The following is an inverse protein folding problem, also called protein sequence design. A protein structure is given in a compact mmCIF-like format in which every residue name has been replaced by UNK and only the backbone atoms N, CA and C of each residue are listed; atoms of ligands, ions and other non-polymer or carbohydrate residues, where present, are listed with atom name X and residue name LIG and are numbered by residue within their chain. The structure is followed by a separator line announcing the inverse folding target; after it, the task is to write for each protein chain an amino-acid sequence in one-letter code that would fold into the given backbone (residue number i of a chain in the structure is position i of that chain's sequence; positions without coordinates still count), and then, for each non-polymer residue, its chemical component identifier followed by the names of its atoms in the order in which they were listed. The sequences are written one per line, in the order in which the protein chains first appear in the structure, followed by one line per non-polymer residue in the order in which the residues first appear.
data_IF_640522092860
#
_entry.id   IF_640522092860
#
_cell.length_a   1.000
_cell.length_b   1.000
_cell.length_c   1.000
_cell.angle_alpha   90.00
_cell.angle_beta   90.00
_cell.angle_gamma   90.00
#
_symmetry.space_group_name_H-M   'P 1'
#
loop_
_entity.id
_entity.type
_entity.pdbx_description
1 polymer ?
#
# COMPACT_ATOMS: atom_id res chain seq x y z
N UNK A 1 -21.37 -4.27 -11.14
CA UNK A 1 -20.53 -3.19 -11.51
C UNK A 1 -19.23 -3.09 -10.57
N UNK A 2 -18.00 -4.09 -10.45
CA UNK A 2 -16.80 -3.78 -9.59
C UNK A 2 -15.90 -2.74 -10.04
N UNK A 3 -16.44 -1.77 -10.77
CA UNK A 3 -15.77 -0.98 -11.67
C UNK A 3 -15.63 0.51 -10.93
N UNK A 4 -16.51 0.37 -9.75
CA UNK A 4 -16.69 2.05 -9.21
C UNK A 4 -16.11 2.00 -7.84
N UNK A 5 -15.84 1.06 -7.03
CA UNK A 5 -15.64 0.60 -5.87
C UNK A 5 -13.89 1.25 -5.50
N UNK A 6 -13.75 2.31 -4.85
CA UNK A 6 -12.04 1.82 -4.48
C UNK A 6 -11.79 0.70 -3.87
N UNK A 7 -10.35 0.48 -4.81
CA UNK A 7 -9.52 -0.99 -4.06
C UNK A 7 -8.85 -0.77 -2.87
N UNK A 8 -8.63 -1.22 -1.75
CA UNK A 8 -7.31 -0.83 -0.91
C UNK A 8 -6.43 -1.79 -0.44
N UNK A 9 -5.40 -1.71 -0.85
CA UNK A 9 -4.14 -2.74 -0.92
C UNK A 9 -3.23 -2.63 0.60
N UNK A 10 -3.17 -3.04 1.59
CA UNK A 10 -2.80 -2.69 3.34
C UNK A 10 -1.61 -3.82 3.16
N UNK A 11 -0.04 -3.04 3.20
CA UNK A 11 0.63 -4.50 3.20
C UNK A 11 1.63 -3.84 4.40
N UNK A 12 2.65 -4.71 5.32
CA UNK A 12 3.27 -4.80 5.94
C UNK A 12 5.37 -4.59 5.22
N UNK A 13 6.28 -4.08 5.66
CA UNK A 13 7.69 -4.04 5.08
C UNK A 13 8.47 -4.35 6.05
N UNK A 14 9.49 -4.86 6.20
CA UNK A 14 10.37 -4.71 7.41
C UNK A 14 11.02 -3.52 7.26
N UNK A 15 11.67 -3.04 6.03
CA UNK A 15 12.69 -1.97 5.33
C UNK A 15 11.59 -1.09 5.03
N UNK A 16 11.84 -0.20 4.97
CA UNK A 16 11.53 1.51 3.51
C UNK A 16 11.60 1.15 2.53
N UNK A 17 11.17 1.11 1.25
CA UNK A 17 10.93 0.97 -0.27
C UNK A 17 10.53 1.67 -0.97
N UNK A 18 9.71 2.94 -0.20
CA UNK A 18 8.89 3.50 -0.60
C UNK A 18 9.61 4.36 -1.89
N UNK A 19 9.00 5.17 -2.51
CA UNK A 19 9.41 6.28 -3.70
C UNK A 19 10.84 7.26 -3.63
N UNK A 20 11.87 7.54 -4.06
CA UNK A 20 12.73 8.24 -3.14
C UNK A 20 13.87 8.02 -2.11
N UNK A 21 13.16 6.50 -1.73
CA UNK A 21 14.71 5.68 -1.00
C UNK A 21 15.67 4.81 -1.70
N UNK A 22 16.61 4.80 -0.95
CA UNK A 22 17.91 3.82 -1.89
C UNK A 22 17.48 2.57 -2.39
N UNK A 23 16.49 2.32 -1.91
CA UNK A 23 15.87 0.96 -1.33
C UNK A 23 14.70 0.45 -2.62
N UNK A 24 14.25 1.41 -2.79
CA UNK A 24 13.09 1.36 -3.89
C UNK A 24 13.13 0.55 -5.10
N UNK A 25 14.15 0.62 -5.79
CA UNK A 25 14.18 -1.00 -6.97
C UNK A 25 14.17 -2.12 -6.14
N UNK A 26 14.24 -2.32 -5.13
CA UNK A 26 13.84 -3.71 -4.45
C UNK A 26 12.04 -3.93 -3.98
N UNK A 27 11.86 -2.88 -4.23
CA UNK A 27 10.01 -3.28 -4.09
C UNK A 27 9.57 -4.22 -5.35
N UNK A 28 9.61 -4.91 -5.04
CA UNK A 28 8.45 -6.30 -6.22
C UNK A 28 7.29 -6.97 -5.70
N UNK A 29 6.82 -6.06 -4.44
CA UNK A 29 5.56 -6.38 -3.95
C UNK A 29 4.20 -5.37 -4.69
N UNK A 30 4.79 -4.04 -4.64
CA UNK A 30 3.73 -2.95 -5.01
C UNK A 30 3.61 -3.21 -6.71
N UNK A 31 4.42 -3.02 -7.37
CA UNK A 31 4.61 -3.31 -8.83
C UNK A 31 4.53 -4.17 -9.28
N UNK A 32 4.02 -5.27 -8.73
CA UNK A 32 3.71 -6.99 -9.17
C UNK A 32 1.88 -7.03 -8.88
N UNK A 33 1.59 -6.28 -7.31
CA UNK A 33 0.36 -6.57 -7.49
C UNK A 33 -0.73 -5.43 -7.63
N UNK A 34 -0.02 -4.47 -8.09
CA UNK A 34 -0.88 -3.48 -9.48
C UNK A 34 -0.94 -3.83 -9.80
N UNK A 35 0.14 -4.35 -11.10
CA UNK A 35 0.38 -5.22 -12.32
C UNK A 35 -1.18 -6.32 -12.80
N UNK A 36 -1.31 -7.31 -11.69
CA UNK A 36 -1.80 -8.34 -11.26
C UNK A 36 -3.44 -8.09 -11.17
N UNK A 37 -3.66 -7.19 -9.90
CA UNK A 37 -4.96 -6.50 -9.87
C UNK A 37 -5.43 -5.87 -11.10
N UNK A 38 -5.09 -4.84 -11.97
CA UNK A 38 -5.08 -4.02 -13.09
C UNK A 38 -5.20 -4.97 -14.44
N UNK A 39 -4.95 -6.46 -14.37
CA UNK A 39 -4.83 -7.67 -14.81
C UNK A 39 -6.52 -8.13 -15.42
N UNK A 40 -6.98 -7.83 -14.12
CA UNK A 40 -8.35 -8.50 -13.53
C UNK A 40 -9.14 -7.51 -14.04
N UNK A 41 -9.25 -6.20 -13.89
CA UNK A 41 -9.90 -4.99 -14.39
C UNK A 41 -10.31 -3.95 -13.39
N UNK A 42 -9.18 -4.37 -12.26
CA UNK A 42 -9.59 -3.39 -10.87
C UNK A 42 -8.19 -2.44 -11.25
N UNK A 43 -9.07 -1.24 -11.64
CA UNK A 43 -7.84 0.32 -11.83
C UNK A 43 -7.86 1.29 -10.66
N UNK A 44 -8.59 1.39 -10.20
CA UNK A 44 -8.54 2.52 -8.81
C UNK A 44 -7.84 2.03 -7.38
N UNK A 45 -7.04 1.34 -7.77
CA UNK A 45 -6.26 0.50 -6.25
C UNK A 45 -5.33 1.79 -5.96
N UNK A 46 -5.48 1.78 -4.87
CA UNK A 46 -4.61 2.85 -3.25
C UNK A 46 -3.94 2.03 -2.43
N UNK A 47 -2.65 1.89 -2.59
CA UNK A 47 -1.52 0.92 -1.78
C UNK A 47 -1.47 1.71 0.16
N UNK A 48 -2.05 1.27 1.07
CA UNK A 48 -1.29 1.97 2.02
C UNK A 48 -0.35 0.60 2.91
N UNK A 49 1.06 1.62 3.41
CA UNK A 49 2.15 0.88 3.37
C UNK A 49 2.01 0.96 5.28
N UNK A 50 2.58 0.36 5.67
CA UNK A 50 2.98 -0.07 7.26
C UNK A 50 4.48 -0.10 7.12
N UNK A 51 5.81 0.31 6.78
CA UNK A 51 7.00 0.31 6.12
C UNK A 51 7.81 0.11 7.80
N UNK A 52 9.33 -0.13 7.53
CA UNK A 52 9.92 -0.29 8.80
C UNK A 52 9.71 -0.78 10.17
N UNK A 53 8.86 -2.13 9.84
CA UNK A 53 8.17 -2.75 10.79
C UNK A 53 9.33 -3.37 11.63
N UNK A 54 10.34 -3.78 11.12
CA UNK A 54 12.01 -4.32 11.53
C UNK A 54 12.23 -2.94 12.51
N UNK A 55 12.09 -1.97 12.68
CA UNK A 55 12.72 -1.11 13.64
C UNK A 55 11.68 -0.73 14.63
N UNK A 56 10.18 -0.83 14.78
CA UNK A 56 9.37 -0.69 15.57
C UNK A 56 7.56 -0.29 15.02
N UNK A 57 6.95 0.18 15.43
CA UNK A 57 5.80 0.41 15.13
C UNK A 57 5.29 1.27 14.73
N UNK A 58 5.98 2.23 14.63
CA UNK A 58 5.66 3.93 13.66
C UNK A 58 5.33 4.12 12.90
N UNK A 59 5.60 2.55 11.59
CA UNK A 59 5.06 2.73 10.40
C UNK A 59 3.48 1.96 10.50
N UNK A 60 3.12 0.92 11.73
CA UNK A 60 2.06 0.71 11.36
C UNK A 60 0.87 1.86 12.07
N UNK A 61 1.39 2.29 12.83
CA UNK A 61 0.58 3.87 13.57
C UNK A 61 0.36 4.81 12.33
N UNK A 62 1.36 4.71 11.50
CA UNK A 62 1.08 5.55 10.61
C UNK A 62 0.25 5.16 9.23
N UNK A 63 0.11 3.94 9.03
CA UNK A 63 -1.00 3.21 8.03
C UNK A 63 -1.51 3.11 8.77
N UNK A 64 -2.47 2.63 10.02
CA UNK A 64 -3.48 2.96 11.01
C UNK A 64 -4.00 4.41 10.87
N UNK A 65 -3.53 5.54 10.61
CA UNK A 65 -3.78 6.65 10.50
C UNK A 65 -4.42 7.43 9.26
N UNK A 66 -3.98 6.18 7.86
CA UNK A 66 -4.36 6.61 7.17
C UNK A 66 -5.26 5.62 6.91
N UNK A 67 -5.60 4.57 7.38
CA UNK A 67 -6.89 3.48 7.31
C UNK A 67 -7.91 4.50 7.51
N UNK A 68 -7.66 4.79 8.52
CA UNK A 68 -8.66 5.43 9.34
C UNK A 68 -9.24 6.64 8.35
N UNK A 69 -8.15 7.37 8.28
CA UNK A 69 -8.78 8.44 6.98
C UNK A 69 -9.36 8.30 6.00
N UNK A 70 -9.26 7.14 4.94
CA UNK A 70 -9.67 6.40 3.84
C UNK A 70 -10.99 5.67 4.49
N UNK A 71 -11.48 5.20 5.72
CA UNK A 71 -12.66 4.73 5.86
C UNK A 71 -13.80 5.82 6.78
N UNK A 72 -12.88 7.08 6.69
CA UNK A 72 -13.75 8.09 7.26
C UNK A 72 -14.52 9.05 5.84
N UNK A 73 -13.85 8.81 4.97
CA UNK A 73 -14.24 9.41 3.49
C UNK A 73 -14.91 8.23 2.61
N UNK A 74 -15.08 6.81 2.91
CA UNK A 74 -15.87 6.02 2.16
C UNK A 74 -17.61 5.89 2.56
#
# INVERSE_FOLDING_TARGET
EMSSSPIYVVTTRGGVYGPGTPFNHLDHLEPYLRRALNFIGLEDISFIYAEGTAKGDDGIKAAQAEIAQVAQAA
#
